data_IF_108216289120
#
_entry.id   IF_108216289120
#
_cell.length_a   1.000
_cell.length_b   1.000
_cell.length_c   1.000
_cell.angle_alpha   90.00
_cell.angle_beta   90.00
_cell.angle_gamma   90.00
#
_symmetry.space_group_name_H-M   'P 1'
#
loop_
_entity.id
_entity.type
_entity.pdbx_description
1 polymer ?
#
# COMPACT_ATOMS: atom_id res chain seq x y z
N UNK A 1 22.77 25.07 6.48
CA UNK A 1 22.40 24.92 6.01
C UNK A 1 22.38 23.34 5.63
N UNK A 2 22.83 22.52 6.07
CA UNK A 2 23.25 21.25 5.70
C UNK A 2 21.29 21.02 6.58
N UNK A 3 20.68 21.61 7.17
CA UNK A 3 19.60 21.63 7.46
C UNK A 3 18.66 21.25 6.04
N UNK A 4 19.05 22.39 5.31
CA UNK A 4 17.97 21.41 4.12
C UNK A 4 18.12 20.90 3.55
N UNK A 5 19.27 20.18 3.49
CA UNK A 5 19.30 19.29 2.68
C UNK A 5 19.26 17.73 3.48
N UNK A 6 18.75 18.15 4.98
CA UNK A 6 18.56 16.99 5.89
C UNK A 6 17.39 16.56 6.02
N UNK A 7 16.58 17.60 5.40
CA UNK A 7 15.12 17.76 5.31
C UNK A 7 14.57 17.06 4.09
N UNK A 8 15.37 17.31 3.27
CA UNK A 8 14.97 17.06 1.86
C UNK A 8 15.40 14.92 1.75
N UNK A 9 16.23 15.08 2.52
CA UNK A 9 16.39 13.37 2.65
C UNK A 9 15.68 12.72 3.46
N UNK A 10 15.44 13.78 4.15
CA UNK A 10 14.04 12.93 5.11
C UNK A 10 12.29 12.48 4.18
N UNK A 11 12.53 13.33 3.30
CA UNK A 11 11.57 12.71 2.52
C UNK A 11 11.42 12.16 1.66
N UNK A 12 12.82 11.61 1.56
CA UNK A 12 13.22 11.16 0.59
C UNK A 12 13.31 9.28 1.06
N UNK A 13 13.79 9.40 2.35
CA UNK A 13 14.30 8.40 3.19
C UNK A 13 12.10 7.78 3.30
N UNK A 14 11.05 8.92 3.38
CA UNK A 14 9.96 8.86 3.32
C UNK A 14 9.30 8.02 3.05
N UNK A 15 9.46 7.93 1.53
CA UNK A 15 9.81 7.46 -0.14
C UNK A 15 10.24 5.98 0.05
N UNK A 16 11.54 5.95 0.66
CA UNK A 16 11.93 4.60 1.05
C UNK A 16 11.72 3.69 2.10
N UNK A 17 10.16 4.23 2.48
CA UNK A 17 10.34 3.41 4.04
C UNK A 17 9.14 2.71 3.65
N UNK A 18 9.55 2.04 3.08
CA UNK A 18 8.27 0.66 2.13
C UNK A 18 8.05 -0.39 3.43
N UNK A 19 6.53 -0.57 3.52
CA UNK A 19 6.18 -2.12 4.15
C UNK A 19 5.84 -2.91 3.83
N UNK A 20 6.50 -3.79 4.44
CA UNK A 20 6.58 -5.40 3.68
C UNK A 20 5.12 -5.73 4.12
N UNK A 21 4.44 -6.39 3.09
CA UNK A 21 3.29 -7.09 3.12
C UNK A 21 3.32 -8.27 2.03
N UNK A 22 2.72 -9.28 3.15
CA UNK A 22 2.56 -10.45 2.38
C UNK A 22 1.50 -10.85 2.66
N UNK A 23 0.89 -11.40 1.11
CA UNK A 23 -0.59 -11.87 0.90
C UNK A 23 -0.22 -13.41 1.66
N UNK A 24 -1.18 -13.90 2.74
CA UNK A 24 -1.18 -14.77 3.62
C UNK A 24 -1.68 -16.44 2.76
N UNK A 25 -2.28 -15.96 1.99
CA UNK A 25 -2.50 -17.49 1.01
C UNK A 25 -1.57 -17.95 0.13
N UNK A 26 -0.70 -16.79 -0.53
CA UNK A 26 0.10 -17.36 -1.34
C UNK A 26 1.71 -17.25 -0.81
N UNK A 27 1.74 -16.67 0.33
CA UNK A 27 3.52 -16.50 1.13
C UNK A 27 4.04 -15.20 -0.01
N UNK A 28 3.57 -14.77 -0.91
CA UNK A 28 4.69 -13.81 -1.47
C UNK A 28 4.15 -12.20 -0.66
N UNK A 29 5.32 -11.39 -1.57
CA UNK A 29 5.27 -10.46 -0.65
C UNK A 29 5.12 -8.88 -1.49
N UNK A 30 4.97 -8.22 -1.33
CA UNK A 30 4.64 -6.43 -2.14
C UNK A 30 5.33 -5.13 -1.07
N UNK A 31 6.33 -4.97 -1.45
CA UNK A 31 6.94 -3.45 -0.18
C UNK A 31 5.79 -2.33 -1.09
N UNK A 32 4.99 -1.88 0.10
CA UNK A 32 3.61 -0.69 -0.34
C UNK A 32 4.03 0.54 0.24
N UNK A 33 4.12 1.72 -0.36
CA UNK A 33 4.07 2.88 0.56
C UNK A 33 3.45 2.91 1.51
N UNK A 34 3.05 4.12 2.11
CA UNK A 34 2.59 4.40 3.82
C UNK A 34 0.89 4.55 3.11
N UNK A 35 0.93 4.95 1.79
CA UNK A 35 -0.76 5.41 1.74
C UNK A 35 -1.15 4.33 1.32
N UNK A 36 -0.08 3.37 0.29
CA UNK A 36 -0.35 2.10 -0.62
C UNK A 36 -1.10 0.77 0.94
N UNK A 37 -0.39 1.03 1.88
CA UNK A 37 -0.45 0.14 3.09
C UNK A 37 -1.52 0.75 3.74
N UNK A 38 -2.25 1.48 3.95
CA UNK A 38 -3.70 2.09 4.32
C UNK A 38 -4.47 1.73 3.67
N UNK A 39 -4.58 1.79 2.47
CA UNK A 39 -5.25 1.41 1.42
C UNK A 39 -5.67 0.03 1.43
N UNK A 40 -4.92 -0.44 1.46
CA UNK A 40 -4.74 -2.31 1.53
C UNK A 40 -4.89 -2.58 2.75
N UNK A 41 -5.49 -2.08 4.14
CA UNK A 41 -6.07 -2.12 5.15
C UNK A 41 -7.61 -2.07 4.94
N UNK A 42 -7.44 -0.86 4.18
CA UNK A 42 -8.96 -0.29 3.68
C UNK A 42 -9.73 -1.95 3.07
N UNK A 43 -9.02 -1.83 2.03
CA UNK A 43 -9.83 -2.84 1.24
C UNK A 43 -9.94 -4.16 2.22
N UNK A 44 -8.94 -4.70 3.26
CA UNK A 44 -9.33 -6.12 4.07
C UNK A 44 -10.57 -5.68 4.59
N UNK A 45 -10.48 -4.73 5.25
CA UNK A 45 -11.47 -4.39 6.30
C UNK A 45 -13.19 -4.09 5.74
N UNK A 46 -12.88 -3.25 4.41
CA UNK A 46 -14.43 -3.93 3.88
C UNK A 46 -14.97 -5.07 3.24
N UNK A 47 -13.69 -5.92 3.15
CA UNK A 47 -14.42 -7.53 2.37
C UNK A 47 -14.66 -7.73 3.76
N UNK A 48 -13.92 -7.94 4.88
CA UNK A 48 -14.29 -8.08 6.28
C UNK A 48 -16.07 -7.96 6.86
N UNK A 49 -16.31 -6.68 6.74
CA UNK A 49 -17.53 -6.36 6.69
C UNK A 49 -18.20 -6.27 5.75
N UNK A 50 -18.01 -6.73 4.40
CA UNK A 50 -18.90 -7.13 3.44
C UNK A 50 -19.69 -5.67 2.81
N UNK A 51 -18.54 -4.45 2.76
CA UNK A 51 -18.92 -3.87 1.86
C UNK A 51 -18.31 -3.05 1.08
N UNK A 52 -18.89 -4.00 -0.08
CA UNK A 52 -18.51 -4.37 -1.19
C UNK A 52 -18.50 -3.60 -2.45
N UNK A 53 -19.25 -2.50 -1.91
CA UNK A 53 -18.80 -1.22 -2.99
C UNK A 53 -17.75 -0.66 -2.32
N UNK A 54 -17.67 0.06 -0.91
CA UNK A 54 -16.06 0.14 -0.62
C UNK A 54 -15.05 -0.75 -0.89
N UNK A 55 -14.95 -1.84 -1.21
CA UNK A 55 -13.96 -2.44 -1.27
C UNK A 55 -14.12 -2.44 -2.73
N UNK A 56 -14.72 -2.39 -3.75
CA UNK A 56 -14.21 -1.85 -5.06
C UNK A 56 -13.59 -0.57 -5.24
N UNK A 57 -14.42 -0.23 -4.92
CA UNK A 57 -13.23 1.41 -4.59
C UNK A 57 -12.13 1.37 -4.39
N UNK A 58 -11.88 0.59 -3.39
CA UNK A 58 -10.42 0.53 -2.74
C UNK A 58 -9.74 -0.68 -4.29
N UNK A 59 -10.18 -1.39 -4.64
CA UNK A 59 -9.28 -2.48 -5.29
C UNK A 59 -9.08 -1.98 -6.75
N UNK A 60 -9.90 -0.53 -7.17
CA UNK A 60 -9.43 -0.03 -8.58
C UNK A 60 -8.61 0.96 -8.08
N UNK A 61 -8.68 1.84 -6.91
CA UNK A 61 -7.59 2.88 -6.92
C UNK A 61 -6.46 1.78 -6.52
N UNK A 62 -6.48 0.99 -5.74
CA UNK A 62 -5.23 0.43 -5.48
C UNK A 62 -4.39 -0.36 -6.84
N UNK A 63 -4.97 -0.72 -7.48
CA UNK A 63 -4.59 -1.45 -8.61
C UNK A 63 -4.18 -0.26 -9.59
N UNK A 64 -4.66 0.74 -9.56
CA UNK A 64 -4.33 2.01 -10.34
C UNK A 64 -2.32 2.58 -9.99
N UNK A 65 -2.90 2.59 -8.47
CA UNK A 65 -1.61 2.81 -7.85
C UNK A 65 -0.26 2.11 -7.82
N UNK A 66 -0.64 1.03 -7.72
CA UNK A 66 0.70 -0.42 -7.83
C UNK A 66 0.05 -1.65 -8.42
N UNK A 67 -0.24 -1.66 -9.75
CA UNK A 67 -0.68 -2.68 -10.45
C UNK A 67 0.01 -3.86 -9.73
N UNK A 68 1.44 -4.16 -9.88
CA UNK A 68 2.21 -4.99 -9.30
C UNK A 68 1.80 -5.54 -7.80
N UNK A 69 2.03 -4.48 -6.71
CA UNK A 69 1.12 -5.09 -5.89
C UNK A 69 -0.25 -5.79 -5.81
N UNK A 70 -0.68 -5.24 -6.24
CA UNK A 70 -2.44 -5.73 -6.89
C UNK A 70 -2.26 -7.20 -6.92
N UNK A 71 -1.44 -7.49 -8.06
CA UNK A 71 -1.45 -8.87 -8.44
C UNK A 71 -1.34 -9.68 -7.37
N UNK A 72 0.22 -9.44 -6.81
CA UNK A 72 0.47 -10.24 -5.31
C UNK A 72 -0.19 -10.30 -4.24
N UNK A 73 -1.05 -9.01 -3.86
CA UNK A 73 -1.64 -8.93 -2.92
C UNK A 73 -3.39 -9.48 -2.80
N UNK A 74 -3.47 -8.96 -4.13
CA UNK A 74 -5.35 -8.69 -4.19
C UNK A 74 -5.88 -9.69 -5.63
N UNK A 75 -5.16 -10.11 -5.67
CA UNK A 75 -5.59 -10.40 -7.11
C UNK A 75 -5.65 -11.94 -7.29
#
# INVERSE_FOLDING_TARGET
MIDLSYIVQDMTTKDNNLIKTTNPYSGQSAMLTHEEHALYHLIKHAEETEQYEAMQKGLDMFSRKNPGAYMVLLD
#
